data_IF_045192383356
#
_entry.id   IF_045192383356
#
_cell.length_a   1.000
_cell.length_b   1.000
_cell.length_c   1.000
_cell.angle_alpha   90.00
_cell.angle_beta   90.00
_cell.angle_gamma   90.00
#
_symmetry.space_group_name_H-M   'P 1'
#
loop_
_entity.id
_entity.type
_entity.pdbx_description
1 polymer ?
#
# COMPACT_ATOMS: atom_id res chain seq x y z
N UNK A 1 2.03 12.55 -14.72
CA UNK A 1 1.51 11.00 -13.66
C UNK A 1 1.95 11.49 -12.44
N UNK A 2 1.54 11.20 -11.73
CA UNK A 2 1.71 11.16 -9.89
C UNK A 2 2.11 9.71 -10.05
N UNK A 3 3.57 9.71 -8.83
CA UNK A 3 3.43 8.02 -8.16
C UNK A 3 3.92 7.92 -6.92
N UNK A 4 3.74 6.73 -6.45
CA UNK A 4 4.12 6.84 -5.26
C UNK A 4 5.36 5.25 -5.07
N UNK A 5 6.26 5.62 -4.41
CA UNK A 5 7.23 4.35 -4.19
C UNK A 5 6.64 3.82 -2.24
N UNK A 6 6.46 2.70 -2.07
CA UNK A 6 6.09 1.59 -1.09
C UNK A 6 7.37 0.63 -1.15
N UNK A 7 8.43 0.77 0.41
CA UNK A 7 9.42 0.10 0.69
C UNK A 7 8.39 -0.45 1.70
N UNK A 8 8.42 -1.95 1.11
CA UNK A 8 7.82 -2.72 2.27
C UNK A 8 8.86 -3.13 3.21
N UNK A 9 10.08 -3.29 3.15
CA UNK A 9 11.08 -3.39 4.14
C UNK A 9 11.28 -2.28 5.55
N UNK A 10 11.35 -1.08 4.94
CA UNK A 10 11.38 0.00 6.00
C UNK A 10 9.30 0.00 6.43
N UNK A 11 8.80 -0.21 5.58
CA UNK A 11 7.53 0.38 5.68
C UNK A 11 6.82 1.64 5.71
N UNK A 12 7.07 2.51 4.44
CA UNK A 12 7.04 3.80 4.14
C UNK A 12 6.45 3.88 2.39
N UNK A 13 6.00 4.61 2.63
CA UNK A 13 5.28 5.26 1.32
C UNK A 13 5.95 7.09 0.43
N UNK A 14 6.79 6.87 -0.29
CA UNK A 14 6.92 8.14 -1.02
C UNK A 14 6.07 8.57 -1.86
N UNK A 15 5.56 9.93 -1.82
CA UNK A 15 4.92 10.24 -2.79
C UNK A 15 6.13 11.73 -3.50
N UNK A 16 5.59 11.23 -4.99
CA UNK A 16 6.35 11.83 -6.04
C UNK A 16 5.32 12.52 -6.72
N UNK A 17 5.58 13.89 -7.34
CA UNK A 17 4.96 14.51 -8.61
C UNK A 17 5.28 13.62 -10.18
N UNK A 18 4.79 14.65 -11.19
CA UNK A 18 4.72 14.03 -12.56
C UNK A 18 6.10 14.47 -13.07
N UNK A 19 6.84 15.25 -12.46
CA UNK A 19 8.57 15.59 -13.26
C UNK A 19 9.58 14.77 -11.79
N UNK A 20 8.84 13.88 -10.90
CA UNK A 20 9.76 13.00 -10.80
C UNK A 20 10.61 13.09 -8.73
N UNK A 21 9.83 14.75 -8.55
CA UNK A 21 9.92 15.30 -7.40
C UNK A 21 9.23 14.62 -6.21
N UNK A 22 9.94 14.09 -4.92
CA UNK A 22 9.55 14.07 -4.13
C UNK A 22 9.03 15.39 -3.42
N UNK A 23 7.61 14.43 -3.10
CA UNK A 23 6.27 15.89 -2.21
C UNK A 23 6.46 15.48 -0.93
N UNK A 24 6.60 14.45 -0.35
CA UNK A 24 6.67 13.90 1.16
C UNK A 24 6.97 12.63 1.08
N UNK A 25 7.08 11.91 2.82
CA UNK A 25 7.06 10.57 2.74
C UNK A 25 6.06 10.12 3.97
N UNK A 26 6.28 9.33 4.58
CA UNK A 26 4.82 8.46 5.50
C UNK A 26 5.35 7.39 5.89
N UNK A 27 5.25 6.95 7.25
CA UNK A 27 5.48 5.24 7.62
C UNK A 27 4.32 4.56 6.79
N UNK A 28 4.11 3.69 6.86
CA UNK A 28 2.41 3.06 6.78
C UNK A 28 2.41 1.34 7.56
N UNK A 29 1.28 1.38 7.72
CA UNK A 29 0.80 -0.38 8.14
C UNK A 29 1.09 -0.93 6.74
N UNK A 30 1.81 -2.24 6.72
CA UNK A 30 1.65 -3.13 5.96
C UNK A 30 0.53 -4.22 6.04
N UNK A 31 0.52 -5.64 5.24
CA UNK A 31 0.38 -6.73 5.59
C UNK A 31 1.13 -7.35 6.31
N UNK A 32 -0.02 -8.51 7.34
CA UNK A 32 1.00 -8.76 8.58
C UNK A 32 2.19 -9.79 7.74
N UNK A 33 1.82 -10.70 6.96
CA UNK A 33 2.93 -11.43 6.45
C UNK A 33 3.77 -10.84 5.58
N UNK A 34 5.37 -11.19 5.65
CA UNK A 34 6.21 -11.03 4.74
C UNK A 34 5.93 -11.57 3.68
N UNK A 35 5.72 -10.64 2.10
CA UNK A 35 6.20 -11.81 1.28
C UNK A 35 5.01 -10.90 -0.22
N UNK A 36 5.56 -11.16 -1.24
CA UNK A 36 5.61 -10.39 -2.83
C UNK A 36 4.21 -10.91 -2.94
N UNK A 37 3.53 -11.75 -3.27
CA UNK A 37 2.33 -12.77 -3.98
C UNK A 37 1.21 -12.09 -3.46
N UNK A 38 -0.01 -12.22 -3.76
CA UNK A 38 -1.13 -12.21 -3.24
C UNK A 38 -1.89 -13.68 -3.42
N UNK A 39 -2.32 -14.46 -2.43
CA UNK A 39 -2.97 -15.99 -3.22
C UNK A 39 -4.51 -15.52 -3.89
N UNK A 40 -4.34 -16.17 -5.05
CA UNK A 40 -5.39 -16.38 -5.74
C UNK A 40 -6.72 -16.36 -4.84
N UNK A 41 -7.51 -15.10 -5.93
CA UNK A 41 -8.63 -15.33 -5.17
C UNK A 41 -9.19 -14.54 -4.03
N UNK A 42 -7.91 -13.98 -3.17
CA UNK A 42 -7.91 -12.84 -2.32
C UNK A 42 -9.05 -11.86 -1.63
N UNK A 43 -9.36 -11.57 -2.98
CA UNK A 43 -9.93 -9.89 -2.94
C UNK A 43 -11.41 -10.61 -2.95
N UNK A 44 -11.74 -11.49 -3.24
CA UNK A 44 -13.32 -11.48 -3.19
C UNK A 44 -13.49 -12.86 -2.11
N UNK A 45 -12.86 -13.08 -1.02
CA UNK A 45 -12.85 -14.11 0.48
C UNK A 45 -12.81 -12.98 1.36
N UNK A 46 -13.95 -13.64 2.63
CA UNK A 46 -14.19 -12.89 3.88
C UNK A 46 -13.20 -12.70 4.12
N UNK A 47 -12.67 -11.74 5.37
CA UNK A 47 -11.71 -11.27 6.16
C UNK A 47 -11.24 -12.09 6.96
N UNK A 48 -12.73 -12.62 7.58
CA UNK A 48 -12.29 -13.39 8.79
C UNK A 48 -11.41 -14.99 7.96
N UNK A 49 -11.77 -15.42 6.85
CA UNK A 49 -11.62 -16.47 5.96
C UNK A 49 -10.08 -15.78 5.98
N UNK A 50 -9.31 -15.36 5.80
CA UNK A 50 -7.73 -14.86 5.68
C UNK A 50 -6.96 -14.74 6.37
N UNK A 51 -6.11 -16.33 6.41
CA UNK A 51 -4.63 -16.75 7.32
C UNK A 51 -3.67 -15.67 7.75
N UNK A 52 -3.09 -15.57 8.60
CA UNK A 52 -2.01 -14.97 9.32
C UNK A 52 -1.29 -14.26 7.88
N UNK A 53 -0.81 -16.12 7.05
CA UNK A 53 0.15 -16.16 6.32
C UNK A 53 0.38 -15.58 4.88
N UNK A 54 -1.39 -15.59 4.54
CA UNK A 54 -1.85 -14.95 3.22
C UNK A 54 -2.14 -13.16 3.24
N UNK A 55 -1.61 -12.68 4.52
CA UNK A 55 -1.64 -11.05 4.48
C UNK A 55 -0.84 -10.11 4.10
N UNK A 56 -0.27 -10.86 3.02
CA UNK A 56 0.69 -10.16 2.49
C UNK A 56 0.55 -8.55 1.79
N UNK A 57 1.10 -7.55 1.64
CA UNK A 57 1.14 -6.60 0.32
C UNK A 57 1.81 -6.57 -0.75
N UNK A 58 1.26 -7.56 -1.61
CA UNK A 58 1.74 -7.85 -2.99
C UNK A 58 2.69 -6.34 -3.80
N UNK A 59 3.46 -7.02 -4.17
CA UNK A 59 4.82 -5.89 -4.97
C UNK A 59 4.62 -6.02 -6.23
N UNK A 60 4.58 -4.83 -6.94
CA UNK A 60 4.16 -4.19 -8.55
C UNK A 60 4.38 -3.04 -8.39
N UNK A 61 4.03 -3.16 -10.01
CA UNK A 61 3.66 -1.74 -10.74
C UNK A 61 2.02 -1.80 -10.79
N UNK A 62 1.66 -1.10 -10.21
CA UNK A 62 0.28 -0.70 -10.00
C UNK A 62 -0.95 0.29 -10.87
N UNK A 63 -2.13 0.52 -11.71
CA UNK A 63 -2.36 1.98 -12.15
C UNK A 63 -3.49 2.09 -10.89
N UNK A 64 -3.39 2.92 -10.33
CA UNK A 64 -3.94 3.70 -8.83
C UNK A 64 -4.80 4.55 -9.50
N UNK A 65 -5.91 4.75 -8.57
CA UNK A 65 -6.87 5.60 -8.85
C UNK A 65 -7.77 5.50 -7.52
N UNK A 66 -8.56 7.11 -7.48
CA UNK A 66 -9.66 7.25 -6.50
C UNK A 66 -11.13 6.50 -6.33
N UNK A 67 -11.03 5.99 -5.38
CA UNK A 67 -12.35 5.55 -5.47
C UNK A 67 -12.66 5.68 -4.06
N UNK A 68 -14.22 4.61 -3.90
CA UNK A 68 -15.18 4.67 -2.62
C UNK A 68 -14.55 2.82 -2.21
N UNK A 69 -14.76 3.08 -0.80
CA UNK A 69 -15.05 1.57 -0.08
C UNK A 69 -16.39 1.62 0.42
N UNK A 70 -17.00 0.14 0.43
CA UNK A 70 -17.90 -0.22 1.07
C UNK A 70 -18.46 1.13 1.92
N UNK A 71 -18.57 1.58 2.63
CA UNK A 71 -18.58 2.50 3.34
C UNK A 71 -18.92 3.91 2.81
N UNK A 72 -18.58 3.67 1.78
CA UNK A 72 -18.16 5.21 1.12
C UNK A 72 -16.99 6.24 0.93
N UNK A 73 -16.67 5.70 2.09
CA UNK A 73 -14.80 6.42 2.06
C UNK A 73 -14.20 6.53 1.14
N UNK A 74 -13.46 7.15 1.18
CA UNK A 74 -12.62 7.74 0.09
C UNK A 74 -11.40 7.18 -0.03
N UNK A 75 -11.00 5.93 -0.65
CA UNK A 75 -9.66 5.08 -0.78
C UNK A 75 -9.03 5.34 -1.97
N UNK A 76 -7.69 4.96 -2.52
CA UNK A 76 -6.78 5.13 -2.88
C UNK A 76 -6.98 3.41 -3.37
N UNK A 77 -7.86 3.13 -4.72
CA UNK A 77 -7.38 1.80 -5.36
C UNK A 77 -6.19 1.44 -5.61
N UNK A 78 -5.57 0.18 -5.45
CA UNK A 78 -3.99 -0.13 -5.99
C UNK A 78 -3.89 -1.15 -6.65
N UNK A 79 -4.43 -2.31 -6.15
CA UNK A 79 -5.02 -3.64 -7.28
C UNK A 79 -6.26 -3.68 -6.81
N UNK A 80 -7.22 -4.02 -7.81
CA UNK A 80 -8.36 -4.32 -7.54
C UNK A 80 -8.77 -5.82 -7.54
N UNK A 81 -7.98 -6.85 -8.41
CA UNK A 81 -8.27 -7.73 -8.36
C UNK A 81 -7.86 -8.43 -6.97
N UNK A 82 -6.94 -8.10 -6.08
CA UNK A 82 -6.19 -8.49 -5.27
C UNK A 82 -7.10 -7.56 -3.54
N UNK A 83 -8.18 -6.53 -4.18
CA UNK A 83 -8.69 -6.06 -3.25
C UNK A 83 -7.66 -5.09 -2.41
N UNK A 84 -6.26 -4.86 -2.84
CA UNK A 84 -5.39 -3.74 -2.04
C UNK A 84 -5.76 -2.23 -2.26
N UNK A 85 -6.00 -1.14 -1.16
CA UNK A 85 -5.92 -0.13 -1.54
C UNK A 85 -4.75 0.43 -0.56
N UNK A 86 -4.40 2.00 -0.41
CA UNK A 86 -4.34 2.80 -0.12
C UNK A 86 -5.04 3.69 0.79
N UNK A 87 -5.26 3.62 2.27
CA UNK A 87 -6.41 4.65 2.80
C UNK A 87 -5.71 5.12 4.14
N UNK A 88 -6.42 6.09 4.71
CA UNK A 88 -6.15 6.53 6.27
C UNK A 88 -6.12 5.04 7.30
N UNK A 89 -5.37 5.46 8.25
CA UNK A 89 -5.59 4.75 9.45
C UNK A 89 -6.67 4.81 10.24
N UNK A 90 -7.93 3.64 10.15
CA UNK A 90 -8.79 3.86 10.86
C UNK A 90 -8.28 3.23 12.52
N UNK A 91 -9.77 3.76 13.35
CA UNK A 91 -9.73 3.28 14.89
C UNK A 91 -10.09 1.42 14.51
N UNK A 92 -9.06 0.98 14.82
CA UNK A 92 -9.28 -0.60 14.88
C UNK A 92 -9.82 -0.95 16.12
N UNK A 93 -9.66 -2.03 16.92
CA UNK A 93 -10.06 -2.61 18.23
C UNK A 93 -8.46 -2.04 18.64
N UNK A 94 -8.57 -1.61 20.13
CA UNK A 94 -7.99 -1.04 20.93
C UNK A 94 -6.43 -2.08 21.61
N UNK A 95 -6.58 -3.60 21.10
CA UNK A 95 -5.38 -4.48 21.17
C UNK A 95 -4.59 -4.54 19.54
N UNK A 96 -5.10 -3.72 18.81
CA UNK A 96 -4.48 -3.45 17.20
C UNK A 96 -3.19 -2.64 17.95
N UNK A 97 -3.40 -1.53 18.30
CA UNK A 97 -2.89 -0.35 19.01
C UNK A 97 -2.04 0.13 17.49
N UNK A 98 -3.20 0.65 16.54
CA UNK A 98 -2.57 0.72 14.96
C UNK A 98 -1.85 2.24 15.02
N UNK A 99 -1.96 3.22 15.62
CA UNK A 99 -1.64 4.38 15.60
C UNK A 99 0.13 4.27 16.45
N UNK A 100 0.12 3.72 17.62
CA UNK A 100 1.42 3.48 17.89
C UNK A 100 2.01 2.43 17.28
N UNK A 101 1.38 1.54 16.87
CA UNK A 101 2.02 1.02 15.56
C UNK A 101 2.72 1.58 14.53
N UNK A 102 1.91 2.26 13.75
CA UNK A 102 2.21 3.61 12.48
C UNK A 102 3.35 4.76 13.47
N UNK A 103 3.26 5.17 14.53
CA UNK A 103 4.57 5.74 15.42
C UNK A 103 5.95 4.83 15.57
N UNK A 104 5.43 3.89 15.41
CA UNK A 104 7.06 2.99 15.77
C UNK A 104 8.19 3.06 15.18
N UNK A 105 9.52 3.30 15.73
CA UNK A 105 10.91 2.92 14.60
C UNK A 105 10.78 2.10 14.12
N UNK A 106 10.43 0.80 14.35
CA UNK A 106 10.51 -0.45 13.90
C UNK A 106 9.61 -1.02 12.63
N UNK A 107 9.96 -1.37 11.60
CA UNK A 107 9.34 -1.84 10.55
C UNK A 107 8.12 -3.08 10.57
N UNK A 108 8.87 -3.86 11.80
CA UNK A 108 8.16 -5.23 11.95
C UNK A 108 7.01 -4.94 12.81
N UNK A 109 7.21 -3.71 13.46
CA UNK A 109 5.92 -3.25 14.49
C UNK A 109 4.56 -3.10 13.52
N UNK A 110 4.88 -2.70 11.97
CA UNK A 110 3.80 -2.04 11.20
C UNK A 110 3.08 -2.90 10.09
N UNK A 111 3.58 -4.11 10.85
CA UNK A 111 2.95 -5.61 10.31
C UNK A 111 1.65 -5.97 10.93
N UNK A 112 0.39 -5.51 10.54
CA UNK A 112 -0.88 -5.79 10.76
C UNK A 112 -2.22 -5.96 9.79
N UNK A 113 -2.37 -5.34 9.01
CA UNK A 113 -3.30 -5.43 7.87
C UNK A 113 -3.56 -6.49 7.13
N UNK A 114 -4.76 -6.75 6.51
CA UNK A 114 -5.52 -7.78 5.63
C UNK A 114 -4.45 -7.69 4.04
N UNK A 115 -3.36 -6.78 3.70
CA UNK A 115 -2.60 -6.53 2.50
C UNK A 115 -2.92 -4.41 2.14
N UNK A 116 -3.96 -4.22 2.69
CA UNK A 116 -4.09 -3.12 2.55
C UNK A 116 -2.99 -2.02 3.29
N UNK A 117 -2.55 -1.14 2.44
CA UNK A 117 -1.65 0.08 3.13
C UNK A 117 -2.63 1.16 3.92
N UNK A 118 -1.89 1.38 4.94
CA UNK A 118 -2.34 2.28 6.14
C UNK A 118 -1.69 3.65 6.58
N UNK A 119 -1.72 4.72 6.10
CA UNK A 119 -1.08 5.79 5.85
C UNK A 119 -1.95 6.93 7.29
N UNK A 120 -1.00 8.09 7.79
CA UNK A 120 -1.48 8.98 8.51
C UNK A 120 -2.59 9.63 8.16
N UNK A 121 -3.96 10.18 8.52
CA UNK A 121 -4.70 11.09 7.54
C UNK A 121 -4.44 12.08 6.92
N UNK A 122 -3.41 12.96 7.62
CA UNK A 122 -2.88 14.27 6.72
C UNK A 122 -1.79 13.85 5.64
N UNK A 123 -1.25 12.98 5.73
CA UNK A 123 -0.21 12.30 4.94
C UNK A 123 -1.40 11.89 3.27
N UNK A 124 -2.52 11.03 3.89
CA UNK A 124 -3.61 11.06 2.68
C UNK A 124 -4.34 12.24 2.03
N UNK A 125 -4.99 12.93 3.27
CA UNK A 125 -5.87 13.84 2.42
C UNK A 125 -4.95 15.18 1.96
N UNK A 126 -3.77 15.18 2.19
CA UNK A 126 -3.10 16.33 1.97
C UNK A 126 -1.98 16.64 0.46
N UNK A 127 -1.37 14.91 0.66
CA UNK A 127 -0.32 14.99 -0.67
C UNK A 127 -1.35 13.79 -1.88
N UNK A 128 -1.32 12.64 -1.17
CA UNK A 128 -2.57 11.68 -2.04
C UNK A 128 -3.85 11.45 -2.73
N UNK A 129 -4.74 12.03 -1.72
CA UNK A 129 -6.22 12.24 -2.30
C UNK A 129 -5.85 13.89 -3.31
N UNK A 130 -5.00 14.87 -2.84
CA UNK A 130 -5.21 15.70 -3.55
C UNK A 130 -4.48 15.68 -4.93
N UNK A 131 -3.25 14.62 -5.39
CA UNK A 131 -2.61 14.14 -6.07
C UNK A 131 -3.30 13.91 -7.39
N UNK A 132 -3.88 13.19 -7.05
CA UNK A 132 -5.18 11.55 -7.24
C UNK A 132 -6.16 12.02 -7.91
N UNK A 133 -6.78 13.60 -7.18
CA UNK A 133 -8.10 13.72 -7.65
C UNK A 133 -8.65 13.98 -9.08
N UNK A 134 -7.83 14.27 -9.69
CA UNK A 134 -7.94 14.64 -11.34
C UNK A 134 -7.18 13.46 -12.33
N UNK A 135 -6.56 13.00 -11.97
CA UNK A 135 -5.42 11.77 -12.10
C UNK A 135 -5.39 10.38 -11.56
N UNK A 136 -5.05 9.54 -12.45
CA UNK A 136 -4.69 8.13 -12.32
C UNK A 136 -3.47 8.63 -11.62
N UNK A 137 -2.85 7.53 -10.71
CA UNK A 137 -1.49 7.77 -10.83
C UNK A 137 -0.15 6.04 -10.76
N UNK A 138 0.96 6.42 -10.49
CA UNK A 138 1.25 4.72 -10.44
C UNK A 138 1.94 4.47 -9.23
N UNK A 139 1.45 3.70 -8.84
CA UNK A 139 1.84 2.54 -7.49
C UNK A 139 3.03 1.84 -7.57
N UNK A 140 4.42 2.00 -7.28
CA UNK A 140 5.59 0.99 -7.02
C UNK A 140 5.22 0.34 -5.83
N UNK A 141 4.78 -0.76 -5.26
CA UNK A 141 5.03 -1.72 -4.29
C UNK A 141 6.71 -2.51 -4.46
N UNK A 142 7.57 -2.33 -3.86
CA UNK A 142 8.63 -2.81 -3.57
C UNK A 142 8.80 -4.47 -3.28
N UNK A 143 9.80 -5.18 -3.75
CA UNK A 143 9.57 -6.35 -3.44
C UNK A 143 10.35 -6.70 -2.32
N UNK A 144 10.28 -7.72 -1.31
CA UNK A 144 10.82 -7.97 -0.14
C UNK A 144 11.87 -9.25 0.20
N UNK A 145 10.87 -10.06 -0.67
CA UNK A 145 11.53 -11.25 -0.48
C UNK A 145 12.06 -11.48 -2.32
N UNK A 146 11.75 -11.24 -3.13
CA UNK A 146 12.54 -10.84 -4.49
C UNK A 146 13.50 -9.84 -4.90
N UNK A 147 14.38 -10.49 -5.88
CA UNK A 147 15.07 -8.59 -6.22
C UNK A 147 14.25 -8.20 -7.29
N UNK A 148 14.62 -6.85 -7.01
CA UNK A 148 13.73 -5.81 -7.78
C UNK A 148 13.67 -6.13 -9.39
N UNK A 149 14.65 -6.76 -9.66
CA UNK A 149 14.25 -6.96 -11.52
C UNK A 149 13.81 -8.41 -11.42
N UNK A 150 13.36 -8.88 -10.43
CA UNK A 150 12.21 -10.37 -10.85
C UNK A 150 10.86 -9.77 -10.77
N UNK A 151 10.78 -8.76 -10.22
CA UNK A 151 9.61 -8.16 -10.32
C UNK A 151 9.25 -7.09 -11.43
N UNK A 152 10.27 -6.15 -11.74
CA UNK A 152 10.17 -5.36 -12.86
C UNK A 152 10.76 -5.65 -14.44
N UNK A 153 10.75 -6.36 -14.23
CA UNK A 153 11.60 -7.30 -15.60
C UNK A 153 11.33 -6.44 -16.87
N UNK A 154 10.07 -6.05 -17.35
CA UNK A 154 9.93 -5.22 -18.50
C UNK A 154 10.70 -3.74 -18.24
N UNK A 155 11.29 -2.98 -17.36
CA UNK A 155 12.11 -2.17 -17.52
C UNK A 155 13.24 -2.19 -17.22
N UNK A 156 14.15 -3.60 -17.02
CA UNK A 156 15.10 -3.71 -17.62
C UNK A 156 15.88 -4.46 -18.80
N UNK A 157 14.89 -5.03 -19.38
CA UNK A 157 15.08 -5.32 -21.06
C UNK A 157 14.88 -3.76 -21.98
N UNK A 158 16.02 -3.22 -21.91
CA UNK A 158 15.66 -2.32 -22.63
C UNK A 158 16.98 -3.26 -24.19
N UNK A 159 16.06 -3.64 -24.81
CA UNK A 159 16.84 -4.06 -26.40
C UNK A 159 17.06 -2.44 -27.28
#
# INVERSE_FOLDING_TARGET
>A
MPYMIIDKREAKVFMFNAEGQLRGESSALLGMAVGDDSVPGIGERALASILPEERTTPAGRFVASLGRNLKGGEILWIDYETAISLHPVVAGTPRERREERLASPHADDKRISYGCINVPKTFYTTLVSTAFKNSNGIVYVLPETRPNHAVFESYYKVE
#
